data_IF_810605775043
#
_entry.id   IF_810605775043
#
_cell.length_a   1.000
_cell.length_b   1.000
_cell.length_c   1.000
_cell.angle_alpha   90.00
_cell.angle_beta   90.00
_cell.angle_gamma   90.00
#
_symmetry.space_group_name_H-M   'P 1'
#
loop_
_entity.id
_entity.type
_entity.pdbx_description
1 polymer ?
#
# COMPACT_ATOMS: atom_id res chain seq x y z
N UNK A 1 -3.37 -1.28 18.63
CA UNK A 1 -4.64 -0.88 18.03
C UNK A 1 -5.46 -1.71 16.97
N UNK A 2 -6.86 -1.80 17.00
CA UNK A 2 -7.57 -3.00 15.72
C UNK A 2 -9.09 -2.20 15.49
N UNK A 3 -8.92 -2.09 14.01
CA UNK A 3 -10.03 -1.70 13.29
C UNK A 3 -10.61 -2.70 12.65
N UNK A 4 -12.18 -3.16 12.48
CA UNK A 4 -12.54 -3.76 11.83
C UNK A 4 -13.79 -3.18 10.86
N UNK A 5 -14.29 -2.82 10.12
CA UNK A 5 -15.52 -2.06 9.66
C UNK A 5 -16.02 -2.70 8.01
N UNK A 6 -17.08 -3.60 8.83
CA UNK A 6 -18.11 -3.49 7.69
C UNK A 6 -19.01 -3.02 7.29
N UNK A 7 -19.68 -2.38 8.51
CA UNK A 7 -20.83 -1.59 7.53
C UNK A 7 -20.38 0.18 7.88
N UNK A 8 -20.72 0.57 6.71
CA UNK A 8 -20.78 1.92 6.68
C UNK A 8 -21.92 2.68 6.12
N UNK A 9 -21.96 4.18 6.53
CA UNK A 9 -23.19 5.09 6.18
C UNK A 9 -23.05 5.20 4.89
N UNK A 10 -22.57 5.03 4.10
CA UNK A 10 -22.59 5.20 2.60
C UNK A 10 -24.41 4.48 2.21
N UNK A 11 -24.27 3.06 2.11
CA UNK A 11 -25.00 2.83 1.42
C UNK A 11 -24.95 0.77 1.68
N UNK A 12 -25.60 0.24 1.48
CA UNK A 12 -25.35 -1.44 1.64
C UNK A 12 -24.45 -1.79 0.50
N UNK A 13 -24.64 -1.26 -0.39
CA UNK A 13 -23.20 -1.59 -1.17
C UNK A 13 -22.05 -1.25 -0.71
N UNK A 14 -21.32 -0.88 0.22
CA UNK A 14 -20.12 -0.28 1.22
C UNK A 14 -20.46 -1.86 1.64
N UNK A 15 -21.07 -2.32 2.24
CA UNK A 15 -20.93 -3.55 2.94
C UNK A 15 -20.25 -4.66 2.94
N UNK A 16 -19.20 -4.96 3.47
CA UNK A 16 -18.22 -5.89 3.76
C UNK A 16 -18.78 -7.25 4.69
N UNK A 17 -18.34 -8.29 4.49
CA UNK A 17 -18.69 -9.26 5.44
C UNK A 17 -17.18 -9.78 5.75
N UNK A 18 -16.39 -9.70 6.77
CA UNK A 18 -15.12 -10.41 7.05
C UNK A 18 -14.43 -9.40 8.02
N UNK A 19 -14.32 -8.33 8.02
CA UNK A 19 -13.40 -7.17 8.91
C UNK A 19 -13.77 -7.67 10.18
N UNK A 20 -14.74 -7.89 10.79
CA UNK A 20 -15.29 -8.28 12.14
C UNK A 20 -14.70 -9.38 12.39
N UNK A 21 -14.51 -10.40 11.57
CA UNK A 21 -13.89 -12.11 12.13
C UNK A 21 -12.38 -11.52 12.30
N UNK A 22 -11.71 -11.00 11.14
CA UNK A 22 -10.22 -10.65 10.71
C UNK A 22 -9.91 -9.77 12.58
N UNK A 23 -10.55 -8.71 12.91
CA UNK A 23 -10.15 -8.01 13.82
C UNK A 23 -10.02 -8.90 15.27
N UNK A 24 -11.22 -9.88 15.15
CA UNK A 24 -11.06 -10.81 16.66
C UNK A 24 -10.37 -12.05 16.53
N UNK A 25 -9.69 -12.47 14.97
CA UNK A 25 -8.42 -13.36 14.69
C UNK A 25 -7.07 -12.83 15.22
N UNK A 26 -7.49 -11.08 14.85
CA UNK A 26 -5.80 -10.61 15.28
C UNK A 26 -5.74 -10.40 16.45
N UNK A 27 -7.05 -9.89 17.05
CA UNK A 27 -7.14 -9.55 19.05
C UNK A 27 -6.97 -11.03 19.72
N UNK A 28 -7.05 -12.26 19.38
CA UNK A 28 -7.51 -13.18 19.48
C UNK A 28 -5.48 -13.87 19.69
N UNK A 29 -4.70 -13.83 18.51
CA UNK A 29 -3.89 -13.63 18.60
C UNK A 29 -2.86 -13.11 19.36
N UNK A 30 -3.02 -11.96 19.28
CA UNK A 30 -2.14 -10.57 20.46
C UNK A 30 -2.68 -10.87 21.72
N UNK A 31 -3.91 -11.62 22.21
CA UNK A 31 -3.86 -12.00 23.72
C UNK A 31 -3.04 -13.63 23.95
N UNK A 32 -3.23 -14.47 22.93
CA UNK A 32 -2.04 -15.25 23.00
C UNK A 32 -0.80 -15.29 22.95
N UNK A 33 -0.56 -14.10 22.36
CA UNK A 33 0.93 -13.68 22.55
C UNK A 33 1.63 -12.87 23.76
N UNK A 34 0.57 -12.89 24.93
CA UNK A 34 0.88 -12.45 25.86
C UNK A 34 0.83 -10.42 25.96
N UNK A 35 -0.12 -10.23 24.51
CA UNK A 35 -0.15 -8.89 25.11
C UNK A 35 -1.76 -8.43 25.72
N UNK A 36 -1.26 -7.38 27.03
CA UNK A 36 -2.65 -7.44 28.00
C UNK A 36 -3.69 -6.78 27.25
N UNK A 37 -4.80 -7.35 27.93
CA UNK A 37 -6.01 -6.76 27.21
C UNK A 37 -6.34 -5.09 27.40
N UNK A 38 -5.96 -5.18 28.39
CA UNK A 38 -5.93 -3.24 29.03
C UNK A 38 -4.91 -2.23 27.98
N UNK A 39 -4.46 -3.31 26.86
CA UNK A 39 -3.16 -2.59 26.32
C UNK A 39 -4.24 -2.69 24.54
N UNK A 40 -5.32 -3.61 24.21
CA UNK A 40 -6.25 -3.72 23.42
C UNK A 40 -7.32 -2.71 23.42
N UNK A 41 -7.14 -1.94 22.17
CA UNK A 41 -7.68 -0.84 21.57
C UNK A 41 -8.42 -1.66 20.24
N UNK A 42 -9.61 -2.47 20.16
CA UNK A 42 -11.02 -2.99 19.38
C UNK A 42 -11.71 -2.19 19.22
N UNK A 43 -11.72 -1.39 17.94
CA UNK A 43 -12.94 -0.40 17.03
C UNK A 43 -13.50 -0.89 15.65
N UNK A 44 -14.61 -1.49 16.08
CA UNK A 44 -15.45 -2.33 15.08
C UNK A 44 -17.00 -1.20 14.92
N UNK A 45 -17.14 -1.48 13.58
CA UNK A 45 -18.56 -0.95 13.27
C UNK A 45 -18.65 -2.63 12.37
N UNK A 46 -19.46 -3.47 12.91
CA UNK A 46 -20.45 -4.63 12.56
C UNK A 46 -21.86 -4.64 11.62
N UNK A 47 -21.73 -5.33 11.11
CA UNK A 47 -22.95 -5.29 10.39
C UNK A 47 -24.16 -5.86 11.31
N UNK A 48 -25.36 -5.56 11.21
CA UNK A 48 -26.85 -5.92 12.02
C UNK A 48 -26.86 -7.40 12.12
N UNK A 49 -26.50 -8.36 11.25
CA UNK A 49 -26.14 -10.01 11.42
C UNK A 49 -24.93 -10.39 11.88
N UNK A 50 -24.08 -9.22 11.77
CA UNK A 50 -22.85 -9.95 12.76
C UNK A 50 -22.61 -9.33 14.34
N UNK A 51 -23.85 -8.80 14.57
CA UNK A 51 -23.54 -8.27 16.23
C UNK A 51 -23.99 -9.44 17.23
N UNK A 52 -24.39 -10.47 17.02
CA UNK A 52 -23.85 -11.66 18.18
C UNK A 52 -22.57 -12.45 18.10
N UNK A 53 -21.57 -12.13 16.91
CA UNK A 53 -20.44 -12.90 16.67
C UNK A 53 -19.35 -11.88 17.95
N UNK A 54 -19.95 -10.36 18.42
CA UNK A 54 -19.25 -9.63 19.44
C UNK A 54 -19.85 -10.44 20.61
N UNK A 55 -21.01 -10.41 20.93
CA UNK A 55 -21.34 -10.93 21.71
C UNK A 55 -21.14 -12.81 22.38
N UNK A 56 -20.67 -13.29 21.17
CA UNK A 56 -19.99 -14.69 21.57
C UNK A 56 -18.44 -14.14 21.73
N UNK A 57 -17.78 -13.44 21.44
CA UNK A 57 -16.28 -12.77 21.74
C UNK A 57 -16.66 -12.66 23.05
N UNK A 58 -17.67 -11.98 23.81
CA UNK A 58 -17.66 -11.18 25.38
C UNK A 58 -16.90 -10.09 25.06
N UNK A 59 -16.75 -9.43 23.84
CA UNK A 59 -16.45 -8.42 23.52
C UNK A 59 -17.15 -7.07 23.44
N UNK A 60 -16.70 -5.93 23.72
CA UNK A 60 -17.85 -4.76 23.69
C UNK A 60 -16.88 -3.68 23.04
N UNK A 61 -16.12 -3.67 21.65
CA UNK A 61 -15.43 -2.55 20.80
C UNK A 61 -16.17 -1.59 21.02
N UNK A 62 -15.39 -0.18 20.58
CA UNK A 62 -15.50 1.08 20.24
C UNK A 62 -16.36 0.88 18.76
N UNK A 63 -17.26 1.73 18.38
CA UNK A 63 -17.13 2.39 17.12
C UNK A 63 -15.90 2.79 16.10
N UNK A 64 -16.16 2.27 14.80
CA UNK A 64 -15.06 2.78 14.23
C UNK A 64 -14.89 3.82 13.68
N UNK A 65 -15.73 5.32 14.30
CA UNK A 65 -15.54 6.61 13.80
C UNK A 65 -14.74 7.05 13.89
N UNK A 66 -14.61 8.53 13.64
CA UNK A 66 -13.29 9.45 14.21
C UNK A 66 -13.66 10.19 15.67
N UNK A 67 -14.73 9.94 16.05
CA UNK A 67 -15.44 10.69 16.81
C UNK A 67 -14.81 9.39 18.63
N UNK A 68 -14.47 7.75 17.75
CA UNK A 68 -14.19 7.01 18.88
C UNK A 68 -12.70 6.78 18.34
N UNK A 69 -12.55 6.98 17.17
CA UNK A 69 -10.72 6.76 17.40
C UNK A 69 -9.46 7.52 17.56
N UNK A 70 -10.26 8.98 17.44
CA UNK A 70 -9.60 9.70 17.59
C UNK A 70 -9.13 10.39 18.99
N UNK A 71 -9.68 9.54 20.31
CA UNK A 71 -9.03 9.92 21.35
C UNK A 71 -8.42 8.45 21.72
N UNK A 72 -8.54 7.44 20.76
CA UNK A 72 -7.09 6.43 20.97
C UNK A 72 -6.13 6.45 20.51
N UNK A 73 -6.19 7.71 19.53
CA UNK A 73 -4.78 8.19 18.88
C UNK A 73 -4.27 8.91 19.84
N UNK A 74 -4.68 9.93 20.27
CA UNK A 74 -4.92 10.75 21.11
C UNK A 74 -3.80 9.90 22.25
N UNK A 75 -4.46 8.97 22.96
CA UNK A 75 -3.90 8.12 23.86
C UNK A 75 -2.71 7.59 23.61
N UNK A 76 -2.54 6.97 22.38
CA UNK A 76 -1.13 6.33 22.24
C UNK A 76 0.09 7.00 22.07
N UNK A 77 -0.34 8.29 21.33
CA UNK A 77 0.53 9.14 21.06
C UNK A 77 1.08 9.78 22.10
N UNK A 78 0.52 10.01 23.73
CA UNK A 78 0.57 10.51 24.52
C UNK A 78 1.39 9.88 25.83
N UNK A 79 1.70 8.64 25.40
CA UNK A 79 2.03 7.32 26.05
C UNK A 79 3.55 7.74 26.83
N UNK A 80 3.93 7.53 27.63
CA UNK A 80 5.33 7.80 28.26
C UNK A 80 6.26 6.58 27.35
N UNK A 81 7.45 7.51 26.83
CA UNK A 81 8.35 6.33 26.40
C UNK A 81 8.89 5.36 26.71
N UNK A 82 9.12 4.18 26.00
CA UNK A 82 9.27 2.96 26.89
C UNK A 82 10.09 2.43 25.34
N UNK A 83 11.60 2.33 25.75
CA UNK A 83 12.67 1.45 24.80
C UNK A 83 11.81 0.04 24.05
N UNK A 84 11.27 -0.08 24.42
CA UNK A 84 10.96 -1.95 24.53
C UNK A 84 9.35 -2.13 24.32
N UNK A 85 8.72 -0.73 24.06
CA UNK A 85 7.18 -0.94 23.26
C UNK A 85 7.48 -0.79 22.39
N UNK A 86 6.23 -1.65 21.70
CA UNK A 86 5.86 -1.76 20.26
C UNK A 86 4.14 -1.54 20.14
N UNK A 87 4.12 -0.88 19.05
CA UNK A 87 2.69 -0.52 18.53
C UNK A 87 2.17 -1.04 17.20
N UNK A 88 1.24 -2.16 17.25
CA UNK A 88 0.49 -2.55 16.41
C UNK A 88 -0.11 -2.24 15.84
N UNK A 89 -0.45 -1.21 14.45
CA UNK A 89 -1.89 -1.12 14.22
C UNK A 89 -2.20 -1.64 13.01
N UNK A 90 -3.63 -2.42 13.19
CA UNK A 90 -4.25 -3.36 12.33
C UNK A 90 -5.82 -2.83 11.78
N UNK A 91 -6.02 -2.94 10.45
CA UNK A 91 -7.03 -2.13 9.90
C UNK A 91 -7.27 -3.44 8.83
N UNK A 92 -8.86 -3.31 8.81
CA UNK A 92 -9.73 -4.17 7.81
C UNK A 92 -10.75 -3.76 7.59
N UNK A 93 -11.29 -3.34 6.42
CA UNK A 93 -12.29 -2.53 5.69
C UNK A 93 -12.09 -1.71 4.36
N UNK A 94 -12.54 -0.43 3.69
CA UNK A 94 -12.48 -0.32 2.68
C UNK A 94 -11.15 0.65 2.46
N UNK A 95 -10.40 0.35 1.78
CA UNK A 95 -9.42 1.37 1.19
C UNK A 95 -9.33 1.93 -0.25
N UNK A 96 -8.39 2.40 -0.33
CA UNK A 96 -8.12 3.28 -1.90
C UNK A 96 -6.99 4.33 -1.89
N UNK A 97 -6.24 4.53 -2.97
CA UNK A 97 -4.91 5.44 -3.58
C UNK A 97 -5.87 6.50 -3.64
N UNK A 98 -5.49 7.38 -3.41
CA UNK A 98 -6.43 8.80 -4.06
C UNK A 98 -5.01 9.76 -3.65
N UNK A 99 -4.66 10.70 -4.47
CA UNK A 99 -3.62 11.75 -4.60
C UNK A 99 -2.25 11.62 -3.85
N UNK A 100 -1.86 9.47 -4.56
CA UNK A 100 -1.17 8.52 -4.04
C UNK A 100 -0.77 8.61 -2.50
N UNK A 101 -1.95 9.06 -2.15
CA UNK A 101 -2.54 8.51 -0.24
C UNK A 101 -2.96 7.19 -0.33
N UNK A 102 -2.56 6.50 0.29
CA UNK A 102 -3.34 5.16 1.02
C UNK A 102 -4.83 6.00 2.01
N UNK A 103 -5.88 6.06 1.54
CA UNK A 103 -7.11 6.46 2.48
C UNK A 103 -7.65 5.13 2.98
N UNK A 104 -8.04 4.89 4.44
CA UNK A 104 -8.68 4.06 4.92
C UNK A 104 -9.85 4.66 5.64
N UNK A 105 -10.76 3.90 4.99
CA UNK A 105 -12.44 4.75 5.47
C UNK A 105 -12.51 4.75 6.46
N UNK A 106 -13.72 5.17 7.24
CA UNK A 106 -13.91 5.10 8.47
C UNK A 106 -15.78 5.13 7.97
N UNK A 107 -16.60 4.28 9.36
CA UNK A 107 -17.82 3.76 9.04
C UNK A 107 -18.57 4.53 8.79
N UNK A 108 -18.49 6.14 9.17
CA UNK A 108 -18.95 7.31 8.99
C UNK A 108 -18.90 7.80 7.28
N UNK A 109 -18.24 7.25 6.51
CA UNK A 109 -18.29 7.53 5.24
C UNK A 109 -19.38 7.15 4.49
N UNK A 110 -19.86 8.32 3.43
CA UNK A 110 -20.69 8.29 2.71
C UNK A 110 -20.33 8.22 1.23
N UNK A 111 -20.79 8.12 0.26
CA UNK A 111 -20.83 8.65 -1.17
C UNK A 111 -20.42 10.34 -1.85
N UNK A 112 -20.79 10.80 -0.33
CA UNK A 112 -20.46 12.25 -0.97
C UNK A 112 -19.50 12.51 0.18
N UNK A 113 -19.36 12.19 1.40
CA UNK A 113 -18.26 12.33 2.14
C UNK A 113 -17.78 11.18 2.67
N UNK A 114 -16.10 11.08 2.15
CA UNK A 114 -15.53 9.92 2.06
C UNK A 114 -14.38 10.35 3.42
N UNK A 115 -14.96 10.14 4.24
CA UNK A 115 -14.33 10.19 5.72
C UNK A 115 -13.53 9.28 6.03
N UNK A 116 -12.08 9.37 5.65
CA UNK A 116 -10.90 8.82 5.42
C UNK A 116 -10.04 9.17 6.91
N UNK A 117 -8.71 8.63 7.38
CA UNK A 117 -7.56 8.42 7.87
C UNK A 117 -6.68 8.53 6.60
N UNK A 118 -5.70 9.11 5.64
CA UNK A 118 -4.46 8.59 5.27
C UNK A 118 -3.64 7.98 6.17
N UNK A 119 -3.29 6.95 5.58
CA UNK A 119 -1.98 5.78 6.02
C UNK A 119 -0.56 6.62 6.17
N UNK A 120 -0.37 7.43 5.51
CA UNK A 120 0.62 8.86 5.37
C UNK A 120 0.68 9.58 7.00
N UNK A 121 0.00 10.07 7.19
CA UNK A 121 -0.93 11.30 7.71
C UNK A 121 -0.50 10.48 9.48
N UNK A 122 -1.13 9.05 9.39
CA UNK A 122 -1.06 8.29 10.57
C UNK A 122 0.40 7.79 11.14
N UNK A 123 1.22 7.41 10.14
CA UNK A 123 2.48 7.35 9.87
C UNK A 123 3.98 8.37 10.51
N UNK A 124 3.31 9.24 9.51
CA UNK A 124 4.12 10.66 10.07
C UNK A 124 4.05 11.40 11.65
N UNK A 125 2.26 10.97 11.87
CA UNK A 125 1.55 10.96 13.27
C UNK A 125 2.53 10.56 14.57
N UNK A 126 2.62 9.41 14.45
CA UNK A 126 3.56 8.21 15.03
C UNK A 126 4.75 8.12 15.22
N UNK A 127 5.12 8.80 14.23
CA UNK A 127 6.72 9.04 13.92
C UNK A 127 7.33 10.21 14.26
N UNK A 128 6.14 11.40 14.76
CA UNK A 128 6.62 12.71 15.29
C UNK A 128 7.24 12.86 16.88
N UNK A 129 7.52 13.48 17.23
CA UNK A 129 7.99 14.08 18.24
C UNK A 129 6.76 14.18 19.49
N UNK A 130 5.78 14.13 18.85
CA UNK A 130 4.49 14.06 19.63
C UNK A 130 3.91 12.98 20.01
N UNK A 131 4.89 12.07 19.61
CA UNK A 131 4.53 10.69 20.12
C UNK A 131 6.35 10.09 20.78
N UNK A 132 5.94 9.52 22.11
CA UNK A 132 7.32 9.26 22.82
C UNK A 132 6.83 7.86 22.84
N UNK A 133 6.25 7.04 22.79
CA UNK A 133 5.88 5.75 23.27
C UNK A 133 6.32 4.47 22.56
N UNK A 134 6.47 4.42 21.22
CA UNK A 134 6.74 3.71 20.29
C UNK A 134 8.00 3.40 19.70
N UNK A 135 9.02 2.86 19.87
CA UNK A 135 10.08 3.17 19.00
C UNK A 135 10.38 2.64 17.60
N UNK A 136 9.40 1.33 17.75
CA UNK A 136 8.88 0.43 16.98
C UNK A 136 7.51 0.42 16.49
N UNK A 137 7.20 0.22 15.08
CA UNK A 137 5.73 0.52 14.75
C UNK A 137 5.28 -0.56 13.45
N UNK A 138 4.59 -1.56 13.57
CA UNK A 138 3.70 -2.40 12.63
C UNK A 138 2.33 -1.36 12.28
N UNK A 139 2.16 -1.47 11.16
CA UNK A 139 1.38 -1.29 10.38
C UNK A 139 0.52 -2.66 9.43
N UNK A 140 -0.13 -3.46 9.59
CA UNK A 140 -1.07 -4.39 8.70
C UNK A 140 -2.43 -3.94 8.27
N UNK A 141 -2.58 -3.73 7.06
CA UNK A 141 -3.67 -3.04 6.19
C UNK A 141 -4.22 -4.17 5.54
N UNK A 142 -4.98 -4.33 5.87
CA UNK A 142 -6.11 -5.67 5.17
C UNK A 142 -7.39 -4.77 4.37
N UNK A 143 -6.90 -3.98 3.47
CA UNK A 143 -7.52 -2.98 2.83
C UNK A 143 -7.38 -3.09 1.08
N UNK A 144 -8.13 -2.57 0.65
CA UNK A 144 -8.04 -2.45 -0.91
C UNK A 144 -7.47 -1.27 -1.07
N UNK A 145 -6.29 -1.18 -2.32
CA UNK A 145 -5.40 -0.35 -2.83
C UNK A 145 -5.92 -0.01 -4.35
N UNK A 146 -7.16 -0.24 -4.60
CA UNK A 146 -7.15 0.52 -5.87
C UNK A 146 -6.86 2.25 -6.12
N UNK A 147 -7.01 2.20 -7.72
CA UNK A 147 -6.69 3.90 -7.70
C UNK A 147 -8.05 4.44 -7.74
N UNK A 148 -8.64 6.08 -7.17
CA UNK A 148 -9.49 6.09 -7.13
C UNK A 148 -9.02 7.69 -7.58
N UNK A 149 -9.83 8.05 -8.93
CA UNK A 149 -8.79 9.44 -9.30
C UNK A 149 -9.94 10.86 -8.75
N UNK A 150 -11.02 10.50 -8.48
CA UNK A 150 -12.33 11.34 -8.13
C UNK A 150 -12.68 11.55 -6.68
N UNK A 151 -12.24 10.84 -5.48
CA UNK A 151 -12.21 11.02 -4.57
C UNK A 151 -11.51 12.32 -3.88
N UNK A 152 -12.20 13.10 -3.42
CA UNK A 152 -11.97 14.76 -3.11
C UNK A 152 -10.76 14.29 -2.17
N UNK A 153 -10.02 14.87 -1.53
CA UNK A 153 -9.28 14.82 -0.32
C UNK A 153 -9.76 14.77 1.04
N UNK A 154 -9.05 14.16 1.74
CA UNK A 154 -10.09 13.95 2.92
C UNK A 154 -10.21 15.11 3.24
N UNK A 155 -11.82 14.79 3.84
CA UNK A 155 -12.41 16.01 4.91
C UNK A 155 -11.56 17.23 5.65
N UNK A 156 -11.36 18.19 5.23
CA UNK A 156 -10.32 18.91 5.95
C UNK A 156 -10.93 18.41 7.81
N UNK A 157 -9.84 18.06 9.01
CA UNK A 157 -9.82 17.94 10.16
C UNK A 157 -9.81 16.25 10.17
N UNK A 158 -9.93 15.71 9.17
CA UNK A 158 -9.55 14.07 10.16
C UNK A 158 -8.07 13.64 10.36
N UNK A 159 -7.03 14.76 9.58
CA UNK A 159 -5.68 14.37 10.41
C UNK A 159 -4.94 14.56 11.56
N UNK A 160 -4.47 13.74 11.87
CA UNK A 160 -3.61 13.48 13.19
C UNK A 160 -2.78 14.83 13.24
N UNK A 161 -2.58 14.98 13.89
CA UNK A 161 -1.17 16.27 14.43
C UNK A 161 -0.16 15.46 14.24
N UNK A 162 0.97 16.66 13.38
CA UNK A 162 2.44 16.06 12.86
C UNK A 162 2.85 17.02 13.59
N UNK A 163 3.90 16.44 14.56
CA UNK A 163 5.22 17.37 15.18
C UNK A 163 6.55 16.83 14.14
N UNK A 164 7.37 18.03 14.63
CA UNK A 164 8.83 17.29 14.06
C UNK A 164 9.28 15.61 13.57
N UNK A 165 9.54 15.41 12.82
CA UNK A 165 9.72 13.89 12.47
C UNK A 165 10.94 13.32 13.65
N UNK A 166 10.79 12.30 14.15
CA UNK A 166 11.68 11.63 14.60
C UNK A 166 11.95 10.18 13.90
N UNK A 167 13.27 9.98 14.41
CA UNK A 167 13.31 8.32 14.11
C UNK A 167 12.54 7.43 14.45
N UNK A 168 12.08 6.67 14.20
CA UNK A 168 10.84 5.46 14.52
C UNK A 168 11.42 4.53 13.65
N UNK A 169 11.34 3.02 13.59
CA UNK A 169 10.81 1.77 13.09
C UNK A 169 10.01 1.60 12.91
N UNK A 170 9.64 1.69 11.13
CA UNK A 170 7.99 1.35 10.84
C UNK A 170 7.92 0.45 10.37
N UNK A 171 7.36 -1.02 9.84
CA UNK A 171 7.20 -1.78 9.29
C UNK A 171 5.68 -1.40 8.49
N UNK A 172 5.48 -1.90 7.29
CA UNK A 172 4.06 -1.79 7.06
C UNK A 172 3.68 -2.61 6.24
N UNK A 173 2.91 -3.62 6.31
CA UNK A 173 2.49 -4.84 5.57
C UNK A 173 0.82 -4.52 4.69
N UNK A 174 0.63 -4.40 3.36
CA UNK A 174 -0.53 -4.64 3.08
C UNK A 174 -0.72 -5.57 1.95
N UNK A 175 -2.32 -6.14 2.28
CA UNK A 175 -3.08 -6.97 1.80
C UNK A 175 -2.73 -7.11 0.24
N UNK A 176 -2.42 -5.98 -0.36
CA UNK A 176 -2.78 -5.76 -1.90
C UNK A 176 -1.47 -4.84 -2.03
N UNK A 177 -1.05 -5.18 -4.20
CA UNK A 177 -0.44 -3.95 -4.17
C UNK A 177 -0.89 -2.70 -4.92
N UNK A 178 -0.25 -1.65 -5.07
CA UNK A 178 -1.00 -0.78 -6.02
C UNK A 178 -2.03 -1.15 -6.83
N UNK A 179 -3.39 -0.49 -6.66
CA UNK A 179 -4.06 -0.67 -8.14
C UNK A 179 -5.01 -1.81 -7.93
N UNK A 180 -4.72 -2.94 -6.98
CA UNK A 180 -5.29 -4.09 -6.85
C UNK A 180 -6.27 -4.14 -5.42
N UNK A 181 -7.49 -4.79 -5.61
CA UNK A 181 -8.15 -5.14 -4.48
C UNK A 181 -7.54 -6.02 -3.43
N UNK A 182 -8.28 -6.22 -2.16
CA UNK A 182 -8.12 -7.43 -1.38
C UNK A 182 -9.10 -8.39 -1.61
N UNK A 183 -8.66 -9.37 -1.25
CA UNK A 183 -10.00 -10.88 -1.23
C UNK A 183 -10.08 -10.46 -0.18
N UNK A 184 -11.73 -10.89 -0.16
CA UNK A 184 -12.45 -11.48 0.66
C UNK A 184 -12.72 -13.14 0.70
N UNK A 185 -12.56 -13.68 1.67
CA UNK A 185 -13.48 -14.91 1.48
C UNK A 185 -14.60 -15.36 1.43
N UNK A 186 -15.66 -15.35 0.73
CA UNK A 186 -16.88 -15.16 1.34
C UNK A 186 -17.89 -15.89 1.83
N UNK A 187 -17.57 -17.23 2.26
CA UNK A 187 -17.87 -18.52 2.35
C UNK A 187 -17.16 -18.68 3.95
N UNK A 188 -15.78 -17.87 4.57
CA UNK A 188 -15.15 -18.24 5.44
C UNK A 188 -15.28 -16.41 6.12
N UNK A 189 -15.85 -16.22 5.23
CA UNK A 189 -16.28 -14.36 6.19
C UNK A 189 -14.95 -13.58 6.82
N UNK A 190 -13.78 -14.06 6.00
CA UNK A 190 -12.22 -13.09 6.07
C UNK A 190 -11.54 -12.37 5.15
N UNK A 191 -10.70 -12.00 5.55
CA UNK A 191 -9.52 -11.56 4.66
C UNK A 191 -8.84 -12.64 4.09
N UNK A 192 -8.54 -12.87 3.25
CA UNK A 192 -6.97 -13.88 2.47
C UNK A 192 -6.36 -13.77 2.87
N UNK A 193 -5.94 -12.16 3.27
CA UNK A 193 -4.08 -11.80 3.98
C UNK A 193 -4.59 -12.03 4.81
N UNK A 194 -5.58 -11.78 5.91
CA UNK A 194 -5.35 -12.06 7.46
C UNK A 194 -5.47 -13.07 7.18
N UNK A 195 -6.15 -14.21 7.13
CA UNK A 195 -5.98 -15.68 7.23
C UNK A 195 -4.51 -16.21 7.38
N UNK A 196 -3.90 -16.01 6.04
CA UNK A 196 -2.23 -16.32 5.05
C UNK A 196 -1.47 -15.89 6.57
N UNK A 197 -1.84 -14.51 6.85
CA UNK A 197 -1.32 -13.94 7.92
C UNK A 197 -0.92 -14.81 9.43
N UNK A 198 -2.06 -14.72 9.40
CA UNK A 198 -1.99 -15.30 11.16
C UNK A 198 -1.66 -17.13 10.74
N UNK A 199 -1.86 -17.82 9.89
CA UNK A 199 -1.54 -19.01 9.64
C UNK A 199 0.06 -19.26 9.81
N UNK A 200 0.73 -18.29 9.13
CA UNK A 200 2.44 -17.88 8.77
C UNK A 200 2.92 -17.62 10.70
N UNK A 201 1.76 -16.84 10.89
CA UNK A 201 2.34 -16.34 12.62
C UNK A 201 2.19 -17.54 13.69
N UNK A 202 1.22 -18.45 13.51
CA UNK A 202 1.33 -19.74 14.08
C UNK A 202 2.42 -20.37 13.83
N UNK A 203 2.87 -20.61 12.52
CA UNK A 203 3.65 -21.87 12.29
C UNK A 203 4.90 -21.34 12.42
N UNK A 204 5.19 -20.37 12.64
CA UNK A 204 6.71 -19.72 13.19
C UNK A 204 6.89 -19.76 15.04
N UNK A 205 5.64 -19.99 15.11
CA UNK A 205 5.44 -19.57 16.93
C UNK A 205 6.22 -20.37 17.74
N UNK A 206 7.13 -20.77 17.37
CA UNK A 206 8.01 -21.97 18.60
C UNK A 206 9.20 -20.58 18.79
N UNK A 207 9.48 -19.35 18.16
CA UNK A 207 9.98 -18.33 18.65
C UNK A 207 9.50 -16.87 18.43
N UNK A 208 8.60 -16.35 19.47
CA UNK A 208 8.38 -14.85 19.24
C UNK A 208 9.43 -14.51 20.30
N UNK A 209 10.81 -13.75 19.20
CA UNK A 209 11.53 -12.77 19.90
C UNK A 209 13.06 -12.92 19.07
N UNK A 210 13.51 -12.03 18.25
CA UNK A 210 12.75 -10.50 18.51
C UNK A 210 11.77 -10.40 17.46
N UNK A 211 10.70 -9.64 17.43
CA UNK A 211 10.18 -8.74 16.83
C UNK A 211 11.30 -7.75 16.42
N UNK A 212 11.68 -7.49 15.19
CA UNK A 212 10.93 -6.91 13.97
C UNK A 212 11.70 -8.39 12.34
N UNK A 213 12.87 -8.82 12.95
CA UNK A 213 13.01 -9.92 12.08
C UNK A 213 12.27 -10.71 11.25
N UNK A 214 11.85 -11.37 12.24
CA UNK A 214 10.44 -11.91 11.76
C UNK A 214 9.28 -11.74 11.51
N UNK A 215 9.16 -10.32 11.01
CA UNK A 215 8.01 -9.88 10.48
C UNK A 215 8.55 -9.56 8.81
N UNK A 216 9.49 -9.35 8.64
CA UNK A 216 10.01 -9.46 6.60
C UNK A 216 10.44 -10.84 6.65
N UNK A 217 10.31 -12.13 7.04
CA UNK A 217 10.34 -13.36 7.03
C UNK A 217 8.47 -13.83 6.82
N UNK A 218 7.97 -13.04 7.84
CA UNK A 218 6.19 -13.50 7.48
C UNK A 218 6.00 -13.35 6.54
N UNK A 219 6.16 -11.75 5.97
CA UNK A 219 5.92 -10.61 4.78
C UNK A 219 6.07 -11.50 3.18
N UNK A 220 7.34 -12.10 3.59
CA UNK A 220 7.70 -12.87 2.04
C UNK A 220 7.28 -14.44 2.12
N UNK A 221 6.73 -15.05 2.95
CA UNK A 221 6.03 -16.19 3.11
C UNK A 221 4.27 -16.03 3.01
N UNK A 222 3.90 -14.71 3.35
CA UNK A 222 2.65 -14.33 2.92
C UNK A 222 2.50 -14.35 1.48
N UNK A 223 3.56 -12.96 1.39
CA UNK A 223 3.69 -12.97 -0.51
C UNK A 223 3.82 -14.13 -1.12
N UNK A 224 4.35 -14.76 -1.24
CA UNK A 224 4.51 -16.25 -1.62
C UNK A 224 3.72 -17.32 -1.94
N UNK A 225 2.90 -17.12 -0.97
CA UNK A 225 1.43 -17.66 -0.35
C UNK A 225 0.18 -17.19 -1.39
N UNK A 226 0.41 -15.91 -1.07
CA UNK A 226 -1.27 -15.22 -1.44
C UNK A 226 -0.68 -15.16 -3.32
N UNK A 227 0.27 -15.20 -3.80
CA UNK A 227 0.50 -15.07 -5.33
C UNK A 227 0.19 -16.18 -6.41
N UNK A 228 -0.91 -15.64 -7.35
CA UNK A 228 -1.27 -16.92 -7.86
C UNK A 228 -0.12 -17.76 -8.43
N UNK A 229 -0.32 -19.04 -7.97
CA UNK A 229 0.28 -20.14 -8.99
C UNK A 229 -0.23 -20.06 -10.67
N UNK A 230 0.84 -20.15 -11.31
CA UNK A 230 0.73 -20.03 -12.70
C UNK A 230 -0.71 -20.84 -13.63
N UNK A 231 -1.20 -21.98 -12.55
CA UNK A 231 -2.46 -22.78 -13.75
C UNK A 231 -3.16 -22.23 -13.17
N UNK A 232 -3.89 -20.65 -12.42
CA UNK A 232 -4.93 -19.99 -11.76
C UNK A 232 -5.31 -18.95 -11.93
N UNK A 233 -4.81 -18.24 -13.06
CA UNK A 233 -4.81 -16.51 -13.45
C UNK A 233 -6.27 -16.19 -13.72
N UNK A 234 -7.39 -16.98 -13.64
CA UNK A 234 -8.54 -16.54 -13.59
C UNK A 234 -8.98 -16.19 -12.44
N UNK A 235 -8.33 -17.12 -11.30
CA UNK A 235 -9.15 -16.58 -10.04
C UNK A 235 -8.15 -15.16 -9.14
N UNK A 236 -7.77 -14.22 -10.01
CA UNK A 236 -7.20 -12.91 -9.66
C UNK A 236 -6.48 -13.23 -8.66
N UNK A 237 -5.28 -13.61 -8.51
CA UNK A 237 -4.28 -13.48 -7.14
C UNK A 237 -4.34 -12.48 -6.39
N UNK A 238 -3.88 -12.29 -4.91
CA UNK A 238 -4.15 -10.95 -4.32
C UNK A 238 -2.52 -11.23 -4.12
N UNK A 239 -1.52 -9.77 -4.41
CA UNK A 239 0.03 -9.49 -3.85
C UNK A 239 -0.08 -8.73 -2.68
N UNK A 240 0.20 -8.81 -1.67
CA UNK A 240 0.22 -8.05 -0.26
C UNK A 240 1.56 -7.53 -0.72
N UNK A 241 1.94 -6.48 -0.32
CA UNK A 241 3.27 -5.81 -0.10
C UNK A 241 3.49 -4.95 0.79
N UNK A 242 4.49 -4.84 1.34
CA UNK A 242 5.62 -4.23 2.18
C UNK A 242 6.34 -3.48 2.03
N UNK A 243 6.27 -2.27 3.15
CA UNK A 243 8.14 -1.59 3.14
C UNK A 243 8.23 -1.37 4.50
N UNK A 244 10.16 -0.74 4.43
CA UNK A 244 10.38 -0.43 5.63
C UNK A 244 10.67 1.41 5.74
N UNK A 245 10.67 1.54 6.81
CA UNK A 245 11.76 3.00 7.14
C UNK A 245 11.97 3.27 8.06
N UNK A 246 13.22 3.79 8.43
CA UNK A 246 13.98 3.25 9.33
C UNK A 246 14.08 1.81 10.20
N UNK A 247 14.00 0.60 9.92
CA UNK A 247 13.99 -0.09 10.17
C UNK A 247 15.55 -0.92 10.09
N UNK A 248 16.32 -0.75 11.32
CA UNK A 248 18.13 -1.33 11.11
C UNK A 248 18.57 0.31 11.14
N UNK A 249 18.13 1.15 11.26
CA UNK A 249 19.33 2.83 11.61
C UNK A 249 20.06 3.39 10.37
N UNK A 250 20.13 3.27 9.05
CA UNK A 250 20.19 4.37 8.51
C UNK A 250 18.70 5.13 7.75
N UNK A 251 18.24 6.37 8.63
CA UNK A 251 17.92 7.09 6.87
C UNK A 251 18.46 7.73 6.08
N UNK A 252 18.23 7.62 4.98
CA UNK A 252 18.41 8.54 3.91
C UNK A 252 17.35 8.79 3.57
N UNK A 253 16.72 10.38 3.82
CA UNK A 253 14.91 10.64 3.30
C UNK A 253 15.22 11.47 2.43
N UNK A 254 15.38 10.63 1.50
CA UNK A 254 15.26 10.86 0.13
C UNK A 254 15.13 9.77 -0.82
N UNK A 255 13.60 9.45 -1.02
CA UNK A 255 13.42 8.59 -1.99
C UNK A 255 12.05 7.67 -1.60
N UNK A 256 10.72 7.92 -1.88
CA UNK A 256 9.84 6.81 -1.87
C UNK A 256 10.50 5.37 -1.96
N UNK A 257 10.14 4.63 -1.57
CA UNK A 257 10.86 3.16 -1.11
C UNK A 257 10.91 2.66 -2.99
N UNK A 258 11.69 2.27 -3.59
CA UNK A 258 11.68 1.91 -4.47
C UNK A 258 12.09 0.27 -4.19
N UNK A 259 10.91 -0.45 -4.75
CA UNK A 259 11.19 -1.81 -4.41
C UNK A 259 12.38 -2.30 -4.68
N UNK A 260 13.52 -2.27 -4.20
CA UNK A 260 14.76 -3.04 -4.62
C UNK A 260 15.05 -3.84 -3.41
N UNK A 261 14.73 -5.14 -3.35
CA UNK A 261 15.83 -6.11 -3.27
C UNK A 261 16.66 -6.07 -3.70
N UNK A 262 18.55 -6.09 -3.32
CA UNK A 262 19.65 -5.61 -4.21
C UNK A 262 19.45 -6.57 -5.39
N UNK A 263 19.42 -5.57 -6.44
CA UNK A 263 19.10 -6.04 -8.20
C UNK A 263 20.33 -7.26 -7.84
N UNK A 264 19.22 -8.66 -8.46
CA UNK A 264 20.36 -9.60 -8.64
C UNK A 264 21.40 -9.14 -10.55
N UNK A 265 22.45 -9.75 -10.21
CA UNK A 265 23.67 -9.51 -11.20
C UNK A 265 22.46 -9.83 -12.24
N UNK A 266 21.46 -10.08 -12.59
CA UNK A 266 20.83 -10.12 -13.74
C UNK A 266 19.47 -9.67 -14.00
N UNK A 267 19.39 -8.69 -13.14
CA UNK A 267 18.73 -7.64 -13.16
C UNK A 267 19.08 -6.21 -13.75
N UNK A 268 20.41 -6.07 -12.83
CA UNK A 268 21.31 -4.65 -13.41
C UNK A 268 21.50 -4.30 -14.40
N UNK A 269 21.16 -4.76 -15.49
CA UNK A 269 21.14 -4.28 -16.81
C UNK A 269 20.08 -3.86 -17.50
N UNK A 270 18.81 -4.31 -16.59
CA UNK A 270 17.49 -3.95 -17.41
C UNK A 270 17.23 -2.62 -16.39
N UNK A 271 17.91 -2.19 -15.40
CA UNK A 271 17.77 -1.20 -14.76
C UNK A 271 18.50 0.22 -15.39
N UNK A 272 19.70 -0.17 -15.54
CA UNK A 272 20.70 0.65 -16.38
C UNK A 272 20.38 1.14 -17.53
N UNK A 273 19.53 -0.14 -18.73
CA UNK A 273 18.77 0.41 -19.89
C UNK A 273 17.80 1.53 -19.31
N UNK A 274 16.78 1.38 -18.67
CA UNK A 274 15.62 1.75 -18.02
C UNK A 274 16.16 3.78 -17.69
N UNK A 275 17.17 3.79 -16.71
CA UNK A 275 17.91 4.67 -16.82
C UNK A 275 18.39 5.51 -17.27
N UNK A 276 18.92 4.84 -18.77
CA UNK A 276 19.44 5.78 -19.87
C UNK A 276 18.33 6.17 -20.80
N UNK A 277 16.87 5.41 -20.90
CA UNK A 277 15.97 5.27 -21.80
C UNK A 277 15.45 6.76 -20.63
N UNK A 278 14.77 6.83 -19.71
CA UNK A 278 14.43 8.27 -18.80
C UNK A 278 15.02 8.91 -18.59
N UNK A 279 16.28 8.55 -18.90
CA UNK A 279 17.40 10.19 -18.80
C UNK A 279 17.35 10.76 -20.47
N UNK A 280 17.20 9.98 -21.28
CA UNK A 280 16.73 10.21 -23.16
C UNK A 280 15.34 11.46 -22.69
N UNK A 281 14.50 10.47 -22.54
CA UNK A 281 13.35 10.68 -22.67
C UNK A 281 12.87 12.41 -21.46
N UNK A 282 14.09 12.47 -20.21
CA UNK A 282 13.75 13.73 -19.82
C UNK A 282 14.50 14.90 -20.62
N UNK A 283 15.64 14.49 -21.13
CA UNK A 283 16.13 15.63 -21.74
C UNK A 283 15.24 16.67 -22.78
N UNK A 284 14.38 15.56 -23.60
CA UNK A 284 13.68 16.49 -24.79
C UNK A 284 12.12 16.86 -24.49
N UNK A 285 11.66 16.06 -23.27
CA UNK A 285 10.46 16.37 -22.82
C UNK A 285 10.47 16.95 -21.05
N UNK A 286 11.42 17.75 -20.77
CA UNK A 286 11.34 17.72 -19.02
C UNK A 286 10.36 18.88 -18.74
N UNK A 287 9.66 19.29 -19.57
CA UNK A 287 8.82 20.48 -18.98
C UNK A 287 7.68 19.61 -18.30
N UNK A 288 7.08 19.91 -16.82
CA UNK A 288 6.20 19.27 -16.65
C UNK A 288 4.53 19.36 -17.19
N UNK A 289 4.18 20.15 -17.82
CA UNK A 289 3.47 20.51 -18.67
C UNK A 289 3.27 19.41 -20.12
N UNK A 290 4.57 19.01 -20.17
CA UNK A 290 4.50 18.52 -21.70
C UNK A 290 4.37 16.79 -21.35
N UNK A 291 5.06 16.71 -20.28
CA UNK A 291 5.19 15.56 -19.27
C UNK A 291 3.51 14.82 -18.72
N UNK A 292 2.87 15.95 -18.45
CA UNK A 292 0.89 15.64 -18.32
C UNK A 292 0.52 15.47 -19.52
N UNK A 293 0.69 16.40 -20.52
CA UNK A 293 -0.06 16.28 -22.04
C UNK A 293 0.28 14.69 -22.09
N UNK A 294 1.62 14.24 -22.65
CA UNK A 294 2.07 13.09 -22.64
C UNK A 294 1.03 11.45 -22.25
N UNK A 295 1.23 11.93 -20.58
CA UNK A 295 0.64 10.82 -19.68
C UNK A 295 -1.21 11.34 -20.30
N UNK A 296 -1.74 12.28 -20.71
CA UNK A 296 -2.81 12.53 -21.16
C UNK A 296 -3.18 11.73 -22.14
N UNK A 297 -2.14 12.06 -23.00
CA UNK A 297 -2.43 11.13 -24.32
C UNK A 297 -2.89 9.44 -24.18
N UNK A 298 -2.40 9.04 -22.78
CA UNK A 298 -2.51 7.81 -23.08
C UNK A 298 -4.44 7.30 -22.44
N UNK A 299 -4.72 8.17 -21.97
CA UNK A 299 -6.74 8.17 -21.63
C UNK A 299 -7.10 7.95 -23.05
N UNK A 300 -7.09 8.03 -24.72
CA UNK A 300 -7.35 8.26 -25.72
C UNK A 300 -6.68 6.88 -26.33
N UNK A 301 -5.94 6.30 -25.61
CA UNK A 301 -5.22 4.78 -26.55
C UNK A 301 -6.00 3.41 -25.71
N UNK A 302 -7.31 3.88 -25.95
CA UNK A 302 -7.95 2.48 -25.53
C UNK A 302 -7.88 1.94 -23.79
N UNK A 303 -8.20 0.80 -23.76
CA UNK A 303 -8.27 0.45 -22.80
C UNK A 303 -6.69 0.42 -21.80
N UNK A 304 -6.00 -0.62 -22.61
CA UNK A 304 -4.46 -0.75 -22.09
C UNK A 304 -4.12 0.73 -21.70
N UNK A 305 -4.83 1.94 -22.74
CA UNK A 305 -4.07 3.43 -22.27
C UNK A 305 -4.48 3.91 -21.04
N UNK A 306 -5.79 3.56 -21.09
CA UNK A 306 -6.61 4.16 -19.90
C UNK A 306 -6.31 3.29 -18.40
N UNK A 307 -5.25 1.93 -18.12
CA UNK A 307 -4.71 1.59 -17.20
C UNK A 307 -3.22 1.96 -17.16
N UNK A 308 -2.38 2.40 -18.11
CA UNK A 308 -1.68 3.10 -17.74
C UNK A 308 -1.19 4.44 -17.22
N UNK A 309 -2.60 5.62 -17.74
CA UNK A 309 -2.57 6.66 -16.92
C UNK A 309 -3.14 6.66 -15.95
N UNK A 310 -4.26 5.32 -15.78
CA UNK A 310 -4.63 5.27 -13.98
C UNK A 310 -3.48 4.92 -13.01
N UNK A 311 -2.51 4.47 -13.47
CA UNK A 311 -1.40 3.74 -12.26
C UNK A 311 0.21 4.55 -13.00
N UNK A 312 0.32 5.32 -13.54
CA UNK A 312 1.59 5.74 -13.71
C UNK A 312 1.77 6.76 -12.66
N UNK A 313 2.41 6.85 -11.71
CA UNK A 313 2.86 8.08 -10.21
C UNK A 313 3.17 9.22 -10.81
N UNK A 314 3.02 10.07 -10.27
CA UNK A 314 3.60 11.56 -11.12
C UNK A 314 4.65 12.23 -10.13
N UNK A 315 6.04 12.28 -10.29
CA UNK A 315 6.97 12.60 -10.04
C UNK A 315 7.75 14.00 -10.71
N UNK A 316 7.54 15.19 -8.76
CA UNK A 316 8.49 16.63 -9.20
C UNK A 316 9.20 16.71 -10.43
N UNK A 317 10.66 16.11 -10.58
CA UNK A 317 11.56 15.89 -11.25
C UNK A 317 11.47 15.18 -12.46
N UNK A 318 11.65 15.66 -13.84
CA UNK A 318 11.76 14.94 -14.85
C UNK A 318 12.30 13.32 -14.91
N UNK A 319 12.93 12.96 -14.23
CA UNK A 319 13.69 11.58 -14.57
C UNK A 319 13.29 10.52 -13.80
N UNK A 320 13.11 10.57 -12.53
CA UNK A 320 11.98 10.05 -11.50
C UNK A 320 10.60 9.86 -12.22
N UNK A 321 9.91 10.97 -12.78
CA UNK A 321 8.90 10.61 -13.59
C UNK A 321 8.55 9.65 -14.98
N UNK A 322 9.82 9.84 -15.51
CA UNK A 322 9.70 9.01 -16.84
C UNK A 322 10.24 7.48 -16.04
N UNK A 323 11.02 7.19 -15.19
CA UNK A 323 11.26 5.95 -14.82
C UNK A 323 9.92 5.78 -14.21
N UNK A 324 9.41 6.29 -13.64
CA UNK A 324 8.04 5.37 -12.72
C UNK A 324 7.41 5.18 -14.43
N UNK A 325 7.08 6.07 -14.73
CA UNK A 325 6.48 6.21 -16.28
C UNK A 325 6.95 4.78 -17.15
N UNK A 326 8.19 4.23 -17.57
CA UNK A 326 8.60 3.35 -18.15
C UNK A 326 8.63 2.19 -17.11
N UNK A 327 8.45 1.76 -15.86
CA UNK A 327 8.28 1.16 -14.60
C UNK A 327 6.88 0.15 -14.76
N UNK A 328 5.77 1.71 -15.03
CA UNK A 328 4.59 1.25 -15.21
C UNK A 328 4.19 0.58 -16.53
N UNK A 329 4.80 1.17 -17.84
CA UNK A 329 4.30 0.67 -19.08
C UNK A 329 5.22 -0.54 -19.57
N UNK A 330 6.21 -1.29 -18.82
CA UNK A 330 7.19 -2.22 -18.35
C UNK A 330 5.67 -3.06 -17.90
N UNK A 331 5.22 -3.06 -16.69
CA UNK A 331 4.39 -3.83 -16.06
C UNK A 331 3.19 -4.33 -16.55
N UNK A 332 2.62 -3.30 -17.65
CA UNK A 332 1.44 -3.43 -18.26
C UNK A 332 1.66 -3.92 -19.64
N UNK A 333 2.61 -4.00 -20.31
CA UNK A 333 2.94 -4.24 -21.47
C UNK A 333 2.80 -2.96 -22.78
N UNK A 334 2.70 -2.01 -22.30
CA UNK A 334 2.60 -0.80 -22.60
C UNK A 334 3.73 -0.02 -23.49
N UNK A 335 4.72 -0.46 -23.04
CA UNK A 335 6.21 0.27 -24.19
C UNK A 335 6.00 0.66 -25.52
N UNK A 336 5.44 -0.19 -25.93
CA UNK A 336 5.03 0.36 -27.28
C UNK A 336 4.40 1.29 -27.78
N UNK A 337 3.08 1.37 -27.09
CA UNK A 337 2.45 2.87 -26.86
C UNK A 337 3.19 3.72 -26.17
N UNK A 338 4.04 3.88 -24.92
CA UNK A 338 4.75 4.96 -24.62
C UNK A 338 5.65 5.14 -25.48
N UNK A 339 6.19 4.94 -26.48
CA UNK A 339 7.17 4.79 -27.62
C UNK A 339 6.29 5.61 -28.79
N UNK A 340 5.06 5.23 -29.51
CA UNK A 340 4.33 5.67 -29.72
C UNK A 340 3.53 7.20 -29.20
N UNK A 341 3.32 7.32 -28.81
CA UNK A 341 2.43 8.55 -27.80
C UNK A 341 3.97 9.95 -27.45
N UNK A 342 5.33 9.40 -27.48
CA UNK A 342 6.23 10.01 -27.18
C UNK A 342 6.41 10.57 -28.64
N UNK A 343 6.80 9.63 -29.51
CA UNK A 343 7.65 10.12 -31.06
C UNK A 343 6.47 11.13 -31.67
N UNK A 344 5.45 10.72 -31.28
CA UNK A 344 3.94 12.19 -31.46
C UNK A 344 4.64 13.70 -30.86
N UNK A 345 4.72 13.54 -29.90
CA UNK A 345 5.15 14.71 -28.80
C UNK A 345 6.46 15.69 -29.23
N UNK A 346 7.22 14.57 -29.51
CA UNK A 346 9.23 15.12 -30.49
C UNK A 346 9.06 15.57 -31.41
N UNK A 347 9.03 17.29 -31.67
CA UNK A 347 9.37 17.95 -33.38
C UNK A 347 10.19 17.19 -33.54
N UNK A 348 11.62 16.65 -33.20
CA UNK A 348 12.77 16.95 -34.14
C UNK A 348 13.42 15.37 -34.55
N UNK A 349 13.53 15.52 -35.76
CA UNK A 349 13.94 14.25 -36.88
C UNK A 349 14.96 13.11 -35.67
N UNK A 350 16.01 14.07 -35.63
CA UNK A 350 17.06 13.30 -35.03
C UNK A 350 16.81 13.46 -33.18
N UNK A 351 15.77 13.62 -32.56
CA UNK A 351 15.75 13.44 -31.40
C UNK A 351 14.97 12.34 -31.29
N UNK A 352 13.63 11.78 -32.53
CA UNK A 352 12.47 10.69 -32.54
C UNK A 352 14.33 9.47 -33.25
N UNK A 353 14.98 9.95 -33.83
CA UNK A 353 15.91 8.52 -34.50
C UNK A 353 16.49 8.02 -33.02
N UNK A 354 17.17 8.86 -32.07
CA UNK A 354 17.49 8.40 -30.73
C UNK A 354 16.51 7.88 -29.81
N UNK A 355 15.63 8.14 -29.82
CA UNK A 355 14.92 7.99 -28.99
C UNK A 355 14.05 6.26 -29.57
N UNK A 356 14.05 6.15 -30.96
CA UNK A 356 13.47 5.03 -31.53
C UNK A 356 14.85 4.20 -30.93
N UNK A 357 16.07 4.10 -31.63
CA UNK A 357 17.29 3.49 -30.66
C UNK A 357 17.18 3.35 -29.38
N UNK A 358 16.54 3.97 -28.45
CA UNK A 358 16.82 3.98 -27.29
C UNK A 358 15.74 2.38 -26.68
N UNK A 359 14.93 2.53 -27.17
CA UNK A 359 13.77 2.15 -26.99
C UNK A 359 14.08 0.76 -27.64
N UNK A 360 14.42 0.62 -28.89
CA UNK A 360 15.01 -0.59 -29.43
C UNK A 360 15.92 -1.46 -27.86
N UNK A 361 17.44 -0.85 -27.61
CA UNK A 361 18.06 -0.86 -27.07
C UNK A 361 17.42 -1.87 -25.48
N UNK A 362 16.39 -1.00 -24.94
CA UNK A 362 15.50 -1.54 -23.80
C UNK A 362 15.04 -2.43 -24.17
N UNK A 363 14.45 -2.63 -25.44
CA UNK A 363 13.71 -4.10 -26.04
C UNK A 363 14.09 -5.24 -26.07
N UNK A 364 15.28 -5.53 -26.55
CA UNK A 364 16.71 -5.83 -26.11
C UNK A 364 17.01 -7.14 -25.28
N UNK A 365 17.16 -5.93 -24.20
CA UNK A 365 18.07 -5.99 -22.60
C UNK A 365 16.55 -6.92 -21.79
N UNK A 366 15.17 -6.58 -22.50
CA UNK A 366 14.57 -7.05 -21.69
C UNK A 366 13.72 -8.72 -22.20
N UNK A 367 14.17 -8.96 -23.63
CA UNK A 367 14.17 -9.97 -24.27
C UNK A 367 14.95 -11.13 -24.05
N UNK A 368 16.22 -10.71 -23.12
CA UNK A 368 17.27 -11.45 -22.80
C UNK A 368 16.95 -11.88 -21.71
N UNK A 369 16.35 -11.60 -20.58
CA UNK A 369 15.34 -11.61 -19.35
C UNK A 369 14.87 -13.09 -19.63
N UNK A 370 13.67 -12.58 -20.63
CA UNK A 370 12.79 -13.76 -20.92
C UNK A 370 13.27 -15.41 -21.50
N UNK A 371 14.35 -15.32 -21.89
CA UNK A 371 15.21 -16.30 -22.48
C UNK A 371 15.37 -17.26 -21.85
N UNK A 372 15.95 -17.20 -20.26
CA UNK A 372 16.57 -18.12 -19.97
C UNK A 372 15.60 -19.44 -19.42
N UNK A 373 15.92 -20.65 -19.81
CA UNK A 373 14.97 -21.55 -19.30
C UNK A 373 15.05 -21.57 -17.86
#
# INVERSE_FOLDING_TARGET
MIVGIEKYRADDGWDLDGPLNDALAIRSWLLASGVPEGQLHLHVSALDRNQSTLQDAGVNPREATNQALRPTFDSLRNLPASNSSLLIIYWAGHGVISNDRQCLFLSEATNTDMASYTLENLRASFSSQNCTGFPQQIFLLDTCRSFHRNLCDPPPGLDLPVGNPTKRSQFVLFASQPGQPAKNLGEEKCGYFTKIFLEQLQADCQSITPWPPAMEAIANKVQEICRPQKADQSAGGQYPTFYKVDWAGNCSCDSPPTDTAPATEEELPVLEAMDQLAKLLAEHLGDPNQRKDLLNDFQYCGQKGKDIYGRAERRSDALSDYKQIIQTCKSYSGLPLLKEIYLRAVGSINARENIIKAFEAFDVVLAKQVIKP
#
